data_IF_234595039471
#
_entry.id   IF_234595039471
#
_cell.length_a   1.000
_cell.length_b   1.000
_cell.length_c   1.000
_cell.angle_alpha   90.00
_cell.angle_beta   90.00
_cell.angle_gamma   90.00
#
_symmetry.space_group_name_H-M   'P 1'
#
loop_
_entity.id
_entity.type
_entity.pdbx_description
1 polymer ?
#
# COMPACT_ATOMS: atom_id res chain seq x y z
N UNK A 1 -0.88 -19.95 -8.04
CA UNK A 1 -0.12 -19.70 -9.87
C UNK A 1 -2.01 -20.19 -10.47
N UNK A 2 -2.04 -19.28 -10.98
CA UNK A 2 -3.65 -18.87 -11.41
C UNK A 2 -4.01 -19.91 -12.36
N UNK A 3 -3.59 -20.82 -13.03
CA UNK A 3 -3.24 -22.34 -14.16
C UNK A 3 -3.85 -23.23 -14.26
N UNK A 4 -4.40 -23.27 -13.14
CA UNK A 4 -5.40 -24.53 -13.27
C UNK A 4 -6.96 -24.32 -13.79
N UNK A 5 -7.32 -25.62 -14.07
CA UNK A 5 -8.68 -25.79 -14.84
C UNK A 5 -10.00 -24.50 -13.71
N UNK A 6 -10.01 -24.75 -12.28
CA UNK A 6 -10.92 -24.04 -11.89
C UNK A 6 -10.71 -22.14 -12.02
N UNK A 7 -9.60 -21.90 -12.28
CA UNK A 7 -9.46 -20.40 -12.60
C UNK A 7 -9.87 -20.16 -13.83
N UNK A 8 -9.62 -21.41 -14.96
CA UNK A 8 -10.29 -20.91 -16.16
C UNK A 8 -11.90 -21.30 -16.12
N UNK A 9 -12.80 -21.68 -15.35
CA UNK A 9 -14.02 -21.81 -15.48
C UNK A 9 -14.79 -20.69 -14.58
N UNK A 10 -13.85 -20.63 -13.75
CA UNK A 10 -14.35 -19.23 -13.10
C UNK A 10 -14.41 -18.42 -13.64
N UNK A 11 -13.49 -17.77 -14.39
CA UNK A 11 -13.31 -16.25 -14.90
C UNK A 11 -13.82 -16.23 -16.07
N UNK A 12 -14.10 -17.47 -16.97
CA UNK A 12 -14.78 -17.95 -18.15
C UNK A 12 -16.62 -17.36 -17.36
N UNK A 13 -17.01 -18.22 -16.40
CA UNK A 13 -18.39 -17.82 -15.74
C UNK A 13 -18.64 -16.47 -15.10
N UNK A 14 -17.64 -15.46 -14.93
CA UNK A 14 -18.13 -14.38 -14.46
C UNK A 14 -17.69 -13.68 -15.79
N UNK A 15 -17.61 -14.05 -17.47
CA UNK A 15 -17.37 -12.83 -18.40
C UNK A 15 -16.16 -12.45 -18.45
N UNK A 16 -14.85 -12.80 -17.49
CA UNK A 16 -14.05 -11.90 -17.74
C UNK A 16 -12.68 -12.96 -18.07
N UNK A 17 -11.87 -12.39 -19.02
CA UNK A 17 -10.77 -12.63 -19.62
C UNK A 17 -9.38 -12.31 -19.09
N UNK A 18 -8.89 -13.98 -18.31
CA UNK A 18 -7.45 -13.38 -17.88
C UNK A 18 -6.29 -13.13 -18.53
N UNK A 19 -6.04 -12.13 -18.38
CA UNK A 19 -4.95 -11.66 -19.01
C UNK A 19 -3.63 -11.98 -17.99
N UNK A 20 -2.61 -12.64 -19.13
CA UNK A 20 -1.47 -13.25 -18.35
C UNK A 20 -0.44 -12.76 -18.56
N UNK A 21 0.71 -12.33 -17.34
CA UNK A 21 1.95 -11.84 -17.89
C UNK A 21 2.75 -13.12 -17.95
N UNK A 22 3.70 -12.43 -19.31
CA UNK A 22 4.94 -13.56 -19.67
C UNK A 22 5.64 -14.58 -18.61
N UNK A 23 6.09 -15.87 -18.57
CA UNK A 23 7.11 -15.99 -17.31
C UNK A 23 8.02 -15.42 -17.86
N UNK A 24 9.00 -15.15 -16.26
CA UNK A 24 10.13 -14.01 -16.77
C UNK A 24 10.07 -12.71 -17.42
N UNK A 25 9.09 -12.20 -17.26
CA UNK A 25 8.56 -10.68 -17.85
C UNK A 25 8.17 -9.88 -16.99
N UNK A 26 8.69 -9.42 -16.06
CA UNK A 26 8.28 -8.21 -14.54
C UNK A 26 7.59 -7.20 -14.72
N UNK A 27 8.06 -6.80 -16.18
CA UNK A 27 7.38 -5.29 -17.26
C UNK A 27 6.04 -5.20 -17.08
N UNK A 28 5.27 -6.38 -17.41
CA UNK A 28 4.04 -6.36 -17.55
C UNK A 28 3.48 -6.04 -16.62
N UNK A 29 3.42 -5.90 -15.22
CA UNK A 29 2.90 -6.09 -14.13
C UNK A 29 3.81 -5.25 -13.25
N UNK A 30 4.78 -4.19 -13.33
CA UNK A 30 5.90 -3.55 -13.04
C UNK A 30 5.19 -2.76 -11.81
N UNK A 31 3.65 -1.50 -11.79
CA UNK A 31 3.02 -0.89 -11.37
C UNK A 31 2.67 -1.78 -10.11
N UNK A 32 1.88 -3.00 -10.21
CA UNK A 32 1.42 -4.10 -8.94
C UNK A 32 2.66 -4.43 -8.06
N UNK A 33 3.84 -4.62 -8.95
CA UNK A 33 5.04 -4.96 -8.58
C UNK A 33 5.53 -3.93 -7.33
N UNK A 34 6.04 -2.91 -7.97
CA UNK A 34 6.34 -1.58 -7.25
C UNK A 34 5.49 -1.60 -5.89
N UNK A 35 4.11 -0.76 -6.16
CA UNK A 35 3.13 -1.29 -5.07
C UNK A 35 3.74 -2.32 -4.31
N UNK A 36 3.20 -3.27 -4.37
CA UNK A 36 3.81 -4.95 -3.95
C UNK A 36 5.09 -4.87 -2.76
N UNK A 37 6.26 -4.37 -3.44
CA UNK A 37 7.62 -4.26 -2.36
C UNK A 37 7.18 -3.16 -2.09
N UNK A 38 6.88 -2.03 -1.89
CA UNK A 38 6.31 -1.04 -1.18
C UNK A 38 5.58 -1.77 -0.18
N UNK A 39 4.67 -1.67 0.25
CA UNK A 39 3.33 -2.92 0.88
C UNK A 39 4.49 -3.74 1.74
N UNK A 40 5.16 -4.43 1.06
CA UNK A 40 6.12 -5.34 1.63
C UNK A 40 7.32 -5.27 2.41
N UNK A 41 8.05 -4.12 2.30
CA UNK A 41 8.93 -3.12 2.87
C UNK A 41 8.60 -2.80 4.10
N UNK A 42 7.59 -2.07 3.76
CA UNK A 42 6.34 -1.95 4.97
C UNK A 42 5.60 -3.13 5.89
N UNK A 43 4.88 -3.60 5.75
CA UNK A 43 4.94 -5.03 6.09
C UNK A 43 6.19 -5.70 6.98
N UNK A 44 6.86 -5.52 6.39
CA UNK A 44 8.54 -6.58 7.03
C UNK A 44 8.83 -5.47 8.40
N UNK A 45 8.77 -4.32 8.38
CA UNK A 45 9.13 -3.71 9.86
C UNK A 45 7.97 -4.29 10.96
N UNK A 46 6.49 -4.33 10.51
CA UNK A 46 5.95 -4.56 11.78
C UNK A 46 5.42 -6.27 12.04
N UNK A 47 6.07 -6.70 10.99
CA UNK A 47 6.36 -8.45 11.00
C UNK A 47 7.71 -8.81 12.33
N UNK A 48 8.50 -7.85 11.88
CA UNK A 48 10.02 -8.10 12.48
C UNK A 48 9.29 -8.04 14.45
N UNK A 49 8.72 -6.61 14.36
CA UNK A 49 8.10 -6.37 15.74
C UNK A 49 7.22 -6.74 16.61
N UNK A 50 5.92 -7.71 15.35
CA UNK A 50 4.98 -7.97 16.16
C UNK A 50 4.80 -9.06 15.40
N UNK A 51 5.05 -10.15 15.16
CA UNK A 51 4.75 -11.15 14.12
C UNK A 51 3.18 -11.67 14.06
N UNK A 52 3.08 -11.89 15.32
CA UNK A 52 1.56 -12.45 15.55
C UNK A 52 0.75 -11.64 15.33
N UNK A 53 0.67 -9.76 14.91
CA UNK A 53 -0.18 -8.89 14.75
C UNK A 53 -0.58 -8.44 13.89
N UNK A 54 0.69 -8.73 12.73
CA UNK A 54 0.63 -8.72 11.38
C UNK A 54 -0.40 -8.21 10.51
N UNK A 55 -1.39 -8.86 10.70
CA UNK A 55 -2.86 -8.47 9.75
C UNK A 55 -3.51 -7.50 10.41
N UNK A 56 -3.19 -6.98 11.72
CA UNK A 56 -3.55 -5.70 12.25
C UNK A 56 -3.29 -4.58 11.60
N UNK A 57 -2.31 -4.59 10.82
CA UNK A 57 -1.49 -3.44 9.94
C UNK A 57 -1.84 -3.42 8.36
N UNK A 58 -2.06 -4.61 8.14
CA UNK A 58 -3.20 -4.62 6.70
C UNK A 58 -3.78 -3.78 6.53
N UNK A 59 -4.94 -3.41 7.39
CA UNK A 59 -5.78 -2.09 7.30
C UNK A 59 -4.92 -0.78 7.03
N UNK A 60 -4.08 -0.55 8.12
CA UNK A 60 -3.32 0.36 7.78
C UNK A 60 -2.49 0.55 6.80
N UNK A 61 -1.65 -0.18 5.90
CA UNK A 61 -1.16 -0.05 4.37
C UNK A 61 -2.20 0.15 3.72
N UNK A 62 -3.18 -0.43 3.74
CA UNK A 62 -4.26 -0.32 2.86
C UNK A 62 -4.44 0.87 2.86
N UNK A 63 -5.02 1.85 4.12
CA UNK A 63 -5.82 3.04 4.27
C UNK A 63 -4.79 4.27 3.72
N UNK A 64 -3.50 3.82 4.40
CA UNK A 64 -2.37 4.63 3.33
C UNK A 64 -2.40 4.30 2.44
N UNK A 65 -2.00 3.43 1.34
CA UNK A 65 -2.29 3.02 0.06
C UNK A 65 -3.21 3.54 -0.46
N UNK A 66 -4.33 3.74 -0.36
CA UNK A 66 -4.96 4.21 -1.09
C UNK A 66 -5.56 5.80 -1.39
N UNK A 67 -5.01 6.61 0.02
CA UNK A 67 -5.08 7.58 0.63
C UNK A 67 -3.85 8.54 0.27
N UNK A 68 -2.58 7.82 -0.17
CA UNK A 68 -1.54 8.58 -0.56
C UNK A 68 -1.29 9.09 -1.97
N UNK A 69 -0.57 10.30 -2.30
CA UNK A 69 -0.21 10.67 -3.39
C UNK A 69 0.19 9.84 -4.45
N UNK A 70 0.05 9.02 -5.48
CA UNK A 70 1.22 8.39 -6.51
C UNK A 70 1.69 9.15 -7.28
N UNK A 71 3.22 9.24 -7.58
CA UNK A 71 3.51 10.19 -8.77
C UNK A 71 3.25 9.74 -10.14
N UNK A 72 3.03 8.08 -10.49
CA UNK A 72 2.25 7.66 -11.73
C UNK A 72 1.15 7.76 -12.11
N UNK A 73 0.28 8.06 -11.03
CA UNK A 73 -0.91 8.17 -10.93
C UNK A 73 -1.87 9.95 -11.48
N UNK A 74 -0.53 10.69 -10.63
CA UNK A 74 -0.99 11.81 -10.13
C UNK A 74 -2.32 12.46 -9.38
N UNK A 75 -2.34 11.38 -8.88
CA UNK A 75 -3.60 11.36 -7.90
C UNK A 75 -3.39 10.19 -6.85
N UNK A 76 -4.02 10.43 -5.77
CA UNK A 76 -4.20 9.18 -4.69
C UNK A 76 -5.32 7.89 -5.51
N UNK A 77 -5.23 6.29 -4.96
CA UNK A 77 -6.11 5.66 -5.76
C UNK A 77 -7.30 6.22 -5.53
N UNK A 78 -7.71 6.70 -4.04
CA UNK A 78 -9.20 6.50 -3.42
C UNK A 78 -9.40 8.14 -4.14
N UNK A 79 -8.82 9.20 -4.51
CA UNK A 79 -9.50 10.00 -5.76
C UNK A 79 -10.07 9.72 -6.85
N UNK A 80 -8.73 8.36 -7.35
CA UNK A 80 -8.98 8.28 -8.63
C UNK A 80 -10.97 6.75 -8.72
N UNK A 81 -10.90 5.92 -7.79
CA UNK A 81 -12.18 5.32 -7.45
C UNK A 81 -13.31 6.56 -7.20
N UNK A 82 -13.23 7.19 -6.55
CA UNK A 82 -14.60 7.64 -6.21
C UNK A 82 -14.40 8.96 -6.39
N UNK A 83 -14.07 9.79 -7.08
CA UNK A 83 -13.72 11.46 -7.32
C UNK A 83 -13.79 12.21 -6.58
N UNK A 84 -12.95 11.89 -4.77
CA UNK A 84 -13.50 12.86 -3.74
C UNK A 84 -12.20 13.07 -3.38
N UNK A 85 -11.37 13.97 -2.85
CA UNK A 85 -10.36 13.39 -1.78
C UNK A 85 -10.47 12.46 -0.59
N UNK A 86 -9.53 11.78 -0.20
CA UNK A 86 -9.76 11.03 0.93
C UNK A 86 -10.49 11.83 2.23
N UNK A 87 -11.08 11.18 3.00
CA UNK A 87 -11.41 11.69 4.17
C UNK A 87 -10.25 12.28 5.38
N UNK A 88 -10.07 13.47 5.46
CA UNK A 88 -8.79 13.83 6.84
C UNK A 88 -8.47 12.63 7.98
N UNK A 89 -7.40 11.61 8.20
CA UNK A 89 -7.45 11.03 9.08
C UNK A 89 -7.28 12.04 10.42
N UNK A 90 -8.39 11.51 10.85
CA UNK A 90 -9.02 12.50 12.61
C UNK A 90 -7.89 12.17 13.08
N UNK A 91 -7.11 13.00 14.10
CA UNK A 91 -6.29 13.42 14.69
C UNK A 91 -6.77 13.01 16.36
N UNK A 92 -5.91 12.27 16.70
CA UNK A 92 -6.60 12.00 18.51
C UNK A 92 -6.57 12.71 19.45
N UNK A 93 -6.19 14.02 18.37
CA UNK A 93 -6.10 15.65 19.40
C UNK A 93 -7.28 16.60 19.18
N UNK A 94 -8.48 16.04 18.49
CA UNK A 94 -9.45 16.71 18.31
C UNK A 94 -10.57 15.97 19.22
N UNK A 95 -10.78 14.70 19.82
CA UNK A 95 -11.98 14.36 20.99
C UNK A 95 -10.84 13.90 21.75
N UNK A 96 -10.76 14.29 23.23
CA UNK A 96 -11.06 13.17 24.40
C UNK A 96 -11.75 12.20 24.75
N UNK A 97 -11.92 11.20 25.12
CA UNK A 97 -12.99 9.96 25.13
C UNK A 97 -12.75 9.71 26.80
N UNK A 98 -14.02 9.67 27.22
CA UNK A 98 -14.26 9.83 28.96
C UNK A 98 -13.87 7.57 29.28
N UNK A 99 -13.28 7.18 28.09
CA UNK A 99 -13.91 5.44 28.05
C UNK A 99 -12.33 5.59 28.07
N UNK A 100 -11.33 4.64 28.86
CA UNK A 100 -9.80 4.60 28.97
C UNK A 100 -9.53 3.47 28.18
N UNK A 101 -10.21 3.03 27.22
CA UNK A 101 -10.04 1.65 26.24
C UNK A 101 -10.05 2.70 24.92
N UNK A 102 -11.12 3.35 24.61
CA UNK A 102 -10.95 4.31 23.74
C UNK A 102 -9.81 4.92 23.76
N UNK A 103 -9.59 5.56 24.73
CA UNK A 103 -8.44 6.56 25.11
C UNK A 103 -7.02 5.81 24.33
N UNK A 104 -6.82 4.72 25.27
CA UNK A 104 -5.77 3.82 24.92
C UNK A 104 -5.83 3.68 23.28
N UNK A 105 -6.61 2.89 22.82
CA UNK A 105 -7.15 2.30 21.38
C UNK A 105 -6.86 3.80 20.17
N UNK A 106 -6.84 4.83 20.55
CA UNK A 106 -6.91 6.05 19.81
C UNK A 106 -5.00 6.38 20.15
N UNK A 107 -4.42 6.28 21.26
CA UNK A 107 -3.04 6.32 21.67
C UNK A 107 -2.43 5.54 20.90
N UNK A 108 -2.52 4.17 20.99
CA UNK A 108 -1.58 3.30 19.93
C UNK A 108 -2.15 3.65 18.35
N UNK A 109 -3.44 3.61 18.18
CA UNK A 109 -3.68 4.38 16.59
C UNK A 109 -2.47 5.28 15.92
N UNK A 110 -2.43 6.37 17.16
CA UNK A 110 -1.68 7.43 16.46
C UNK A 110 0.00 7.04 16.64
N UNK A 111 -0.04 6.68 17.42
CA UNK A 111 1.64 5.77 17.76
C UNK A 111 2.20 5.12 16.44
N UNK A 112 1.34 4.68 16.10
CA UNK A 112 1.26 3.52 14.73
C UNK A 112 0.95 4.33 13.60
N UNK A 113 -0.01 5.42 13.59
CA UNK A 113 0.12 6.26 11.95
C UNK A 113 1.64 7.02 11.85
N UNK A 114 1.88 7.50 13.12
CA UNK A 114 3.60 8.00 12.98
C UNK A 114 4.69 7.24 13.14
N UNK A 115 4.91 6.20 13.12
CA UNK A 115 5.90 5.49 12.54
C UNK A 115 5.54 5.00 11.70
N UNK A 116 4.35 4.82 10.64
CA UNK A 116 4.06 4.20 9.66
C UNK A 116 4.40 5.50 8.79
N UNK A 117 3.78 6.94 8.93
CA UNK A 117 4.46 7.96 8.46
C UNK A 117 6.25 8.36 8.55
N UNK A 118 6.95 8.00 9.40
CA UNK A 118 8.55 7.60 9.27
C UNK A 118 8.74 6.82 8.11
N UNK A 119 8.44 4.91 8.68
CA UNK A 119 9.25 4.03 8.17
C UNK A 119 8.32 4.45 6.48
N UNK A 120 7.58 4.93 5.95
CA UNK A 120 7.30 5.31 4.20
C UNK A 120 7.90 5.73 3.55
N UNK A 121 8.22 7.82 4.64
CA UNK A 121 9.56 8.28 4.42
C UNK A 121 10.76 7.74 3.68
N UNK A 122 11.16 6.80 4.47
CA UNK A 122 12.35 6.50 4.94
C UNK A 122 12.43 5.17 3.18
N UNK A 123 11.33 4.47 3.05
CA UNK A 123 10.95 3.58 2.16
C UNK A 123 10.72 4.24 0.54
N UNK A 124 9.60 5.93 0.77
CA UNK A 124 9.97 6.23 -0.58
C UNK A 124 11.17 7.05 -0.75
N UNK A 125 12.21 7.49 0.22
CA UNK A 125 13.26 7.83 -0.24
C UNK A 125 14.29 6.73 -0.42
N UNK A 126 14.41 5.74 -0.04
CA UNK A 126 15.48 4.55 -0.73
C UNK A 126 14.75 4.27 -2.11
N UNK A 127 13.60 4.30 -2.42
CA UNK A 127 13.08 3.89 -3.77
C UNK A 127 13.42 4.96 -4.79
N UNK A 128 13.36 6.50 -4.27
CA UNK A 128 13.52 7.30 -5.13
C UNK A 128 15.42 7.31 -5.71
N UNK A 129 16.54 7.14 -4.68
CA UNK A 129 17.77 6.96 -4.58
C UNK A 129 17.44 5.78 -5.66
N UNK A 130 17.28 4.38 -5.19
CA UNK A 130 17.25 3.39 -6.34
C UNK A 130 16.58 3.73 -7.82
N UNK A 131 15.68 4.40 -8.03
CA UNK A 131 15.00 4.99 -9.66
C UNK A 131 16.22 6.14 -10.01
N UNK A 132 16.55 6.75 -8.86
CA UNK A 132 17.88 7.65 -9.96
C UNK A 132 18.90 6.59 -10.18
N UNK A 133 19.28 6.11 -9.10
CA UNK A 133 20.76 5.27 -9.65
C UNK A 133 20.72 4.06 -10.72
N UNK A 134 19.28 4.00 -11.13
CA UNK A 134 19.32 3.27 -12.53
C UNK A 134 18.50 4.05 -13.34
N UNK A 135 18.43 5.23 -13.47
CA UNK A 135 17.97 6.96 -14.96
C UNK A 135 19.19 6.70 -15.93
N UNK A 136 19.21 6.20 -16.64
CA UNK A 136 20.51 6.86 -17.60
C UNK A 136 20.14 8.06 -17.87
N UNK A 137 20.79 9.14 -18.33
CA UNK A 137 20.66 10.01 -18.86
C UNK A 137 20.28 9.62 -20.38
N UNK A 138 19.68 9.78 -21.28
CA UNK A 138 18.98 9.76 -22.55
C UNK A 138 19.04 11.14 -22.86
N UNK A 139 20.12 11.62 -23.58
CA UNK A 139 20.45 13.15 -24.11
C UNK A 139 19.65 12.57 -25.52
N UNK A 140 18.82 13.24 -26.12
CA UNK A 140 18.45 13.20 -27.51
C UNK A 140 19.31 14.41 -28.17
#
# INVERSE_FOLDING_TARGET
MFLSNFWKELFSTMGTILKRSPTFHPQTDGHTERVNRCLETYLRYFCNEQPNRWHKFITCAELWYNTTFHASTKAAPFQLVFGRPPPPLVSYRDRKSSNNEVEQMLKERELTINALKENLSVAENRMNKMADLKRKEMKF
#
